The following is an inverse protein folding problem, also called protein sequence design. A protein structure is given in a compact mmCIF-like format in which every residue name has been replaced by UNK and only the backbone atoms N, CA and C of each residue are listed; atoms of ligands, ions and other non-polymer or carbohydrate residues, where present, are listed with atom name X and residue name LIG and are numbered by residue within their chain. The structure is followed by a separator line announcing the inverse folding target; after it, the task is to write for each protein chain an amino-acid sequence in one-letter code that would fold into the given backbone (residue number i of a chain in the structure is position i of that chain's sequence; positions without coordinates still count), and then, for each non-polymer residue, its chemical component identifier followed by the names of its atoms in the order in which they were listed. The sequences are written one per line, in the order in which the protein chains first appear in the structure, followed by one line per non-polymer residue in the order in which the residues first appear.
data_IF_338623138065
#
_entry.id   IF_338623138065
#
_cell.length_a   1.000
_cell.length_b   1.000
_cell.length_c   1.000
_cell.angle_alpha   90.00
_cell.angle_beta   90.00
_cell.angle_gamma   90.00
#
_symmetry.space_group_name_H-M   'P 1'
#
loop_
_entity.id
_entity.type
_entity.pdbx_description
1 polymer ?
#
# COMPACT_ATOMS: atom_id res chain seq x y z
N UNK A 1 -13.11 -25.88 -13.93
CA UNK A 1 -11.54 -25.35 -13.73
C UNK A 1 -11.67 -24.03 -13.90
N UNK A 2 -10.80 -23.79 -12.46
CA UNK A 2 -11.14 -21.76 -12.73
C UNK A 2 -9.22 -21.91 -14.00
N UNK A 3 -9.64 -21.17 -14.85
CA UNK A 3 -8.72 -20.57 -15.84
C UNK A 3 -7.85 -19.16 -14.87
N UNK A 4 -6.72 -19.50 -15.05
CA UNK A 4 -6.27 -17.91 -14.51
C UNK A 4 -4.99 -17.21 -16.00
N UNK A 5 -5.13 -16.18 -16.24
CA UNK A 5 -4.59 -15.78 -17.20
C UNK A 5 -4.31 -13.97 -17.09
N UNK A 6 -3.10 -13.62 -18.25
CA UNK A 6 -3.18 -12.01 -17.76
C UNK A 6 -3.64 -11.68 -19.25
N UNK A 7 -4.40 -10.56 -19.41
CA UNK A 7 -4.76 -10.12 -20.97
C UNK A 7 -4.54 -8.29 -20.81
N UNK A 8 -5.24 -7.76 -21.46
CA UNK A 8 -5.17 -6.58 -21.78
C UNK A 8 -5.66 -5.31 -20.59
N UNK A 9 -6.24 -6.09 -20.10
CA UNK A 9 -6.73 -5.33 -18.83
C UNK A 9 -5.98 -5.80 -16.96
N UNK A 10 -5.56 -6.55 -17.54
CA UNK A 10 -4.66 -7.48 -15.72
C UNK A 10 -5.41 -8.64 -15.99
N UNK A 11 -5.11 -9.49 -14.60
CA UNK A 11 -5.57 -10.68 -14.30
C UNK A 11 -6.59 -11.12 -14.51
N UNK A 12 -7.18 -12.02 -15.07
CA UNK A 12 -8.63 -12.79 -15.22
C UNK A 12 -8.98 -14.23 -14.72
N UNK A 13 -10.01 -13.99 -14.18
CA UNK A 13 -10.01 -15.58 -14.05
C UNK A 13 -11.24 -16.01 -14.85
N UNK A 14 -11.28 -17.03 -15.48
CA UNK A 14 -12.22 -17.84 -16.22
C UNK A 14 -13.04 -19.12 -14.95
N UNK A 15 -14.57 -18.53 -15.06
CA UNK A 15 -15.42 -19.60 -14.33
C UNK A 15 -16.17 -19.89 -15.63
N UNK A 16 -16.06 -21.22 -16.15
CA UNK A 16 -16.94 -21.62 -16.43
C UNK A 16 -17.78 -20.60 -18.09
N UNK A 17 -16.43 -19.54 -18.44
CA UNK A 17 -17.48 -18.61 -19.77
C UNK A 17 -17.62 -17.10 -18.78
N UNK A 18 -17.77 -17.16 -18.05
CA UNK A 18 -17.51 -15.80 -17.29
C UNK A 18 -16.31 -15.38 -16.15
N UNK A 19 -16.12 -14.19 -16.85
CA UNK A 19 -14.85 -13.68 -16.87
C UNK A 19 -14.65 -13.06 -15.96
N UNK A 20 -14.16 -12.69 -14.41
CA UNK A 20 -13.97 -12.11 -13.67
C UNK A 20 -12.25 -11.44 -13.74
N UNK A 21 -12.43 -9.70 -13.63
CA UNK A 21 -10.81 -9.12 -13.14
C UNK A 21 -10.85 -8.80 -11.93
N UNK A 22 -9.49 -8.57 -11.80
CA UNK A 22 -8.92 -8.71 -10.79
C UNK A 22 -8.28 -7.83 -10.90
N UNK A 23 -8.17 -6.59 -10.07
CA UNK A 23 -7.97 -5.43 -10.16
C UNK A 23 -7.28 -4.70 -11.28
N UNK A 24 -8.33 -4.55 -12.02
CA UNK A 24 -7.98 -4.00 -13.30
C UNK A 24 -7.16 -3.10 -13.85
N UNK A 25 -6.17 -2.66 -14.17
CA UNK A 25 -5.52 -1.22 -14.93
C UNK A 25 -6.35 -0.41 -15.65
N UNK A 26 -7.21 -0.97 -16.51
CA UNK A 26 -8.47 0.02 -17.39
C UNK A 26 -10.02 -0.90 -17.58
N UNK A 27 -10.86 0.01 -17.70
CA UNK A 27 -12.46 -0.68 -17.27
C UNK A 27 -12.09 -1.79 -18.44
N UNK A 28 -12.59 -2.90 -18.03
CA UNK A 28 -12.64 -4.32 -19.07
C UNK A 28 -14.15 -3.85 -19.71
N UNK A 29 -14.12 -4.67 -20.73
CA UNK A 29 -15.45 -5.12 -21.16
C UNK A 29 -16.43 -6.54 -20.13
N UNK A 30 -16.29 -6.20 -19.08
CA UNK A 30 -16.69 -7.11 -18.50
C UNK A 30 -17.78 -6.76 -16.91
N UNK A 31 -18.71 -8.13 -16.74
CA UNK A 31 -20.00 -7.38 -15.88
C UNK A 31 -19.14 -7.79 -14.38
N UNK A 32 -18.42 -8.57 -14.25
CA UNK A 32 -17.70 -9.33 -13.09
C UNK A 32 -16.38 -8.02 -12.86
N UNK A 33 -15.72 -7.50 -11.69
CA UNK A 33 -14.69 -6.78 -11.09
C UNK A 33 -14.19 -7.22 -9.99
N UNK A 34 -13.20 -6.92 -9.53
CA UNK A 34 -12.94 -7.71 -8.08
C UNK A 34 -11.78 -6.23 -7.75
N UNK A 35 -12.24 -5.26 -6.85
CA UNK A 35 -10.77 -3.76 -6.46
C UNK A 35 -10.93 -4.35 -5.18
N UNK A 36 -9.55 -4.96 -4.86
CA UNK A 36 -8.55 -5.10 -3.63
C UNK A 36 -8.91 -3.97 -2.58
N UNK A 37 -8.19 -3.27 -2.88
CA UNK A 37 -8.04 -1.86 -2.17
C UNK A 37 -8.12 -0.59 -3.48
N UNK A 38 -7.83 0.74 -1.98
CA UNK A 38 -7.95 2.01 -2.63
C UNK A 38 -6.64 2.71 -3.46
N UNK A 39 -5.94 1.84 -3.75
CA UNK A 39 -4.66 2.55 -3.92
C UNK A 39 -4.42 2.39 -5.42
N UNK A 40 -3.86 3.56 -6.46
CA UNK A 40 -4.16 4.17 -7.54
C UNK A 40 -3.56 3.32 -8.49
N UNK A 41 -3.01 2.15 -7.90
CA UNK A 41 -2.06 1.53 -9.12
C UNK A 41 -3.41 0.27 -9.17
N UNK A 42 -4.59 -0.04 -8.32
CA UNK A 42 -5.60 -1.13 -8.01
C UNK A 42 -7.01 -0.71 -8.70
N UNK A 43 -7.41 0.82 -9.07
CA UNK A 43 -8.25 1.46 -9.28
C UNK A 43 -8.02 1.58 -10.92
N UNK A 44 -9.22 1.50 -11.42
CA UNK A 44 -9.36 1.85 -12.99
C UNK A 44 -10.02 3.20 -13.46
N UNK A 45 -10.03 4.12 -14.25
CA UNK A 45 -11.05 5.04 -14.13
C UNK A 45 -12.46 4.16 -15.22
N UNK A 46 -13.34 4.57 -14.54
CA UNK A 46 -14.44 4.09 -15.29
C UNK A 46 -14.47 5.06 -16.70
N UNK A 47 -14.32 4.97 -18.15
CA UNK A 47 -15.05 5.57 -19.13
C UNK A 47 -16.50 5.70 -19.48
N UNK A 48 -17.00 4.20 -19.15
CA UNK A 48 -18.54 3.94 -19.61
C UNK A 48 -19.34 4.01 -18.15
N UNK A 49 -20.32 4.78 -18.23
CA UNK A 49 -21.08 4.47 -17.16
C UNK A 49 -22.21 3.23 -17.58
N UNK A 50 -21.51 2.31 -17.56
CA UNK A 50 -22.11 0.95 -17.40
C UNK A 50 -22.06 0.47 -16.26
N UNK A 51 -23.07 -0.39 -15.69
CA UNK A 51 -23.16 -0.89 -14.54
C UNK A 51 -22.20 -2.40 -14.35
N UNK A 52 -20.87 -2.04 -14.57
CA UNK A 52 -19.91 -2.81 -13.96
C UNK A 52 -20.48 -3.54 -12.29
N UNK A 53 -20.52 -4.68 -12.60
CA UNK A 53 -20.50 -5.64 -10.89
C UNK A 53 -19.35 -5.27 -10.14
N UNK A 54 -19.14 -4.42 -9.11
CA UNK A 54 -17.88 -4.34 -8.46
C UNK A 54 -18.15 -4.69 -7.22
N UNK A 55 -17.30 -5.99 -6.91
CA UNK A 55 -17.21 -6.28 -5.68
C UNK A 55 -16.04 -5.89 -5.07
N UNK A 56 -16.26 -5.68 -3.82
CA UNK A 56 -15.13 -4.53 -3.18
C UNK A 56 -15.81 -4.76 -1.64
N UNK A 57 -15.19 -4.15 -0.50
CA UNK A 57 -15.32 -3.57 0.60
C UNK A 57 -16.18 -2.19 0.44
N UNK A 58 -16.68 -2.26 1.31
CA UNK A 58 -17.94 -0.69 1.28
C UNK A 58 -16.69 0.27 2.00
N UNK A 59 -15.61 0.01 2.35
CA UNK A 59 -14.54 1.08 2.51
C UNK A 59 -13.78 1.43 1.67
N UNK A 60 -13.47 0.21 1.01
CA UNK A 60 -12.36 0.42 -0.40
C UNK A 60 -13.36 1.39 -1.76
N UNK A 61 -14.64 0.80 -1.28
CA UNK A 61 -14.98 1.62 -2.00
C UNK A 61 -15.89 3.22 -1.77
N UNK A 62 -15.95 3.69 -0.63
CA UNK A 62 -16.05 5.22 -0.28
C UNK A 62 -14.84 5.65 -0.54
N UNK A 63 -13.43 4.81 0.09
CA UNK A 63 -12.09 5.64 -0.14
C UNK A 63 -12.07 6.12 -1.70
N UNK A 64 -12.58 5.21 -2.76
CA UNK A 64 -11.87 5.14 -4.23
C UNK A 64 -13.13 6.27 -4.66
N UNK A 65 -14.33 6.41 -4.21
CA UNK A 65 -15.35 7.62 -4.66
C UNK A 65 -14.86 8.58 -4.13
N UNK A 66 -14.74 9.18 -2.92
CA UNK A 66 -13.92 9.87 -2.30
C UNK A 66 -12.56 10.84 -3.11
N UNK A 67 -11.95 10.09 -3.84
CA UNK A 67 -10.65 10.01 -4.46
C UNK A 67 -10.89 10.56 -6.21
N UNK A 68 -12.10 10.35 -6.16
CA UNK A 68 -12.90 11.14 -7.63
C UNK A 68 -12.86 9.49 -8.73
N UNK A 69 -12.77 8.40 -8.38
CA UNK A 69 -12.94 6.87 -8.76
C UNK A 69 -14.53 7.28 -8.91
N UNK A 70 -15.19 6.84 -9.99
CA UNK A 70 -17.12 6.93 -10.69
C UNK A 70 -17.33 5.21 -10.50
N UNK A 71 -17.31 4.14 -9.35
CA UNK A 71 -17.86 2.75 -9.52
C UNK A 71 -19.19 3.23 -9.45
N UNK A 72 -19.73 1.74 -9.78
CA UNK A 72 -21.49 1.20 -9.36
C UNK A 72 -21.55 1.47 -8.06
N UNK A 73 -22.36 0.44 -7.31
CA UNK A 73 -22.93 -0.18 -6.31
C UNK A 73 -21.73 -1.35 -6.31
N UNK A 74 -21.76 -1.57 -5.08
CA UNK A 74 -21.08 -2.81 -4.53
C UNK A 74 -21.90 -4.13 -5.04
N UNK A 75 -21.43 -5.08 -5.16
CA UNK A 75 -22.14 -6.74 -5.56
C UNK A 75 -21.77 -7.78 -5.06
N UNK A 76 -22.14 -8.53 -4.18
CA UNK A 76 -21.95 -9.41 -3.53
C UNK A 76 -22.27 -10.86 -4.52
N UNK A 77 -21.31 -11.76 -4.83
CA UNK A 77 -21.19 -12.71 -5.49
C UNK A 77 -21.50 -13.90 -4.64
N UNK A 78 -22.34 -15.19 -4.74
CA UNK A 78 -22.62 -16.35 -4.26
C UNK A 78 -21.03 -17.41 -4.53
N UNK A 79 -20.50 -17.66 -3.28
CA UNK A 79 -19.49 -18.20 -3.89
C UNK A 79 -18.50 -17.55 -3.74
N UNK A 80 -18.34 -16.14 -3.34
CA UNK A 80 -17.37 -15.33 -3.25
C UNK A 80 -17.03 -14.57 -1.74
N UNK A 81 -15.82 -15.09 -0.92
CA UNK A 81 -15.56 -14.26 0.29
C UNK A 81 -14.42 -12.83 0.32
N UNK A 82 -14.85 -11.97 0.72
CA UNK A 82 -14.03 -11.05 1.25
C UNK A 82 -13.06 -11.08 2.02
N UNK A 83 -12.07 -11.48 2.40
CA UNK A 83 -10.75 -11.67 3.24
C UNK A 83 -9.91 -10.29 3.69
N UNK A 84 -9.95 -10.00 5.07
CA UNK A 84 -8.84 -8.61 5.31
C UNK A 84 -7.45 -9.22 4.93
N UNK A 85 -6.99 -8.25 3.96
CA UNK A 85 -5.77 -8.39 3.07
C UNK A 85 -4.74 -8.01 4.49
N UNK A 86 -4.65 -7.14 5.40
CA UNK A 86 -4.09 -6.54 6.53
C UNK A 86 -3.29 -5.36 5.59
N UNK A 87 -3.64 -5.14 4.28
CA UNK A 87 -2.89 -3.86 3.79
C UNK A 87 -3.20 -2.19 3.90
N UNK A 88 -3.83 -2.29 4.21
CA UNK A 88 -4.49 -0.60 4.38
C UNK A 88 -6.03 -0.99 4.51
N UNK A 89 -7.25 0.07 5.49
CA UNK A 89 -7.81 0.23 6.10
C UNK A 89 -8.67 -0.22 4.76
N UNK A 90 -9.95 -1.19 4.74
CA UNK A 90 -11.02 -1.82 3.84
C UNK A 90 -9.80 -2.68 2.88
N UNK A 91 -9.11 -3.11 2.74
CA UNK A 91 -8.13 -3.68 1.43
C UNK A 91 -8.44 -5.16 2.18
N UNK A 92 -8.95 -6.10 1.21
CA UNK A 92 -9.68 -7.47 0.99
C UNK A 92 -8.77 -7.99 -0.11
N UNK A 93 -8.91 -9.34 0.53
CA UNK A 93 -8.10 -10.29 -0.82
C UNK A 93 -9.36 -11.66 -0.91
N UNK A 94 -9.93 -11.81 -1.95
CA UNK A 94 -11.09 -12.54 -2.89
C UNK A 94 -10.50 -14.38 -2.35
N UNK A 95 -11.75 -14.80 -1.58
CA UNK A 95 -11.69 -16.26 -1.96
C UNK A 95 -13.03 -16.73 -2.93
N UNK A 96 -12.60 -17.84 -4.15
CA UNK A 96 -13.80 -18.32 -4.61
C UNK A 96 -13.63 -19.61 -4.31
N UNK A 97 -15.30 -19.83 -4.30
CA UNK A 97 -15.82 -21.33 -4.03
C UNK A 97 -14.61 -22.16 -3.27
N UNK A 98 -13.88 -21.89 -2.69
CA UNK A 98 -12.58 -22.80 -1.49
C UNK A 98 -11.83 -23.35 -2.08
N UNK A 99 -11.75 -22.64 -3.90
CA UNK A 99 -10.71 -23.15 -4.31
C UNK A 99 -9.61 -21.90 -5.25
N UNK A 100 -9.60 -21.06 -5.16
CA UNK A 100 -8.97 -19.89 -5.37
C UNK A 100 -8.88 -18.75 -4.35
N UNK A 101 -8.07 -18.03 -3.63
CA UNK A 101 -7.43 -17.00 -3.02
C UNK A 101 -6.62 -16.02 -4.27
N UNK A 102 -7.09 -14.91 -3.99
CA UNK A 102 -6.42 -13.99 -4.66
C UNK A 102 -6.29 -12.73 -3.85
N UNK A 103 -4.77 -12.54 -3.37
CA UNK A 103 -4.39 -11.66 -1.78
C UNK A 103 -4.92 -10.40 -1.98
N UNK A 104 -4.63 -9.43 -3.35
CA UNK A 104 -4.32 -8.38 -3.65
C UNK A 104 -3.21 -7.97 -2.83
N UNK A 105 -3.42 -6.69 -2.38
CA UNK A 105 -1.35 -6.69 -1.72
C UNK A 105 -1.84 -6.85 0.24
N UNK A 106 -0.81 -7.50 0.72
CA UNK A 106 -1.19 -8.48 1.84
C UNK A 106 -0.32 -8.30 2.70
N UNK A 107 -0.85 -7.99 3.87
CA UNK A 107 0.00 -7.98 5.14
C UNK A 107 -0.55 -8.91 6.44
N UNK A 108 0.58 -9.66 7.06
CA UNK A 108 -0.04 -10.61 8.10
C UNK A 108 0.74 -9.53 9.50
N UNK A 109 0.90 -9.00 9.37
CA UNK A 109 1.66 -8.34 10.52
C UNK A 109 0.83 -7.50 11.01
N UNK A 110 0.70 -7.50 12.38
CA UNK A 110 -0.81 -6.31 13.03
C UNK A 110 0.44 -5.13 12.67
N UNK A 111 -0.59 -3.72 12.82
CA UNK A 111 0.29 -2.66 12.99
C UNK A 111 -0.33 -1.47 13.36
N UNK A 112 -0.38 -0.69 14.66
CA UNK A 112 -1.22 0.07 15.40
C UNK A 112 -2.97 -0.44 14.84
N UNK A 113 -3.79 0.26 14.37
CA UNK A 113 -4.89 -0.21 13.99
C UNK A 113 -5.24 -1.38 13.40
N UNK A 114 -4.60 -1.59 12.36
CA UNK A 114 -4.59 -2.43 11.42
C UNK A 114 -4.30 -4.19 11.55
N UNK A 115 -5.06 -4.58 11.30
CA UNK A 115 -5.09 -6.52 11.49
C UNK A 115 -4.58 -7.00 10.91
N UNK A 116 -3.87 -7.90 11.01
CA UNK A 116 -3.08 -9.13 10.42
C UNK A 116 -4.13 -9.69 9.21
N UNK A 117 -3.07 -10.05 7.74
CA UNK A 117 -4.33 -10.82 6.78
C UNK A 117 -4.91 -12.10 7.36
N UNK A 118 -6.35 -12.35 6.59
CA UNK A 118 -6.79 -13.67 6.93
C UNK A 118 -6.45 -14.32 5.89
N UNK A 119 -5.58 -15.49 6.05
CA UNK A 119 -5.37 -16.59 4.72
C UNK A 119 -5.87 -17.30 4.62
N UNK A 120 -7.35 -17.85 3.94
CA UNK A 120 -7.17 -18.98 3.67
C UNK A 120 -6.53 -20.69 3.42
N UNK A 121 -7.01 -21.77 3.52
CA UNK A 121 -6.52 -22.85 2.47
C UNK A 121 -7.23 -22.80 1.02
N UNK A 122 -6.54 -22.37 0.42
CA UNK A 122 -7.11 -22.61 -1.36
C UNK A 122 -6.04 -23.74 -2.16
N UNK A 123 -7.06 -24.15 -3.32
CA UNK A 123 -5.79 -25.27 -4.02
C UNK A 123 -4.92 -24.18 -5.37
N UNK A 124 -5.59 -22.98 -5.29
CA UNK A 124 -4.61 -22.00 -6.63
C UNK A 124 -4.63 -20.93 -5.47
N UNK A 125 -3.28 -20.29 -5.28
CA UNK A 125 -2.50 -18.88 -4.68
C UNK A 125 -2.89 -17.70 -5.84
N UNK A 126 -3.13 -17.06 -6.06
CA UNK A 126 -2.41 -15.50 -6.98
C UNK A 126 -2.27 -15.01 -5.88
N UNK A 127 -0.91 -14.57 -5.55
CA UNK A 127 -0.16 -13.44 -4.79
C UNK A 127 0.84 -12.46 -5.04
N UNK A 128 0.68 -11.25 -4.53
CA UNK A 128 1.49 -10.27 -4.73
C UNK A 128 3.01 -10.76 -4.18
N UNK A 129 3.91 -10.04 -5.09
CA UNK A 129 5.23 -10.43 -4.93
C UNK A 129 5.98 -9.19 -4.61
N UNK A 130 5.20 -7.99 -4.14
CA UNK A 130 6.37 -6.60 -4.33
C UNK A 130 7.64 -6.62 -3.93
N UNK A 131 7.59 -7.21 -2.62
CA UNK A 131 8.76 -7.48 -2.05
C UNK A 131 9.57 -9.21 -1.95
N UNK A 132 8.89 -9.67 -2.86
CA UNK A 132 8.87 -11.00 -3.31
C UNK A 132 10.67 -11.38 -3.17
N UNK A 133 11.93 -10.91 -3.07
CA UNK A 133 13.34 -10.80 -3.31
C UNK A 133 13.80 -11.53 -1.88
N UNK A 134 14.44 -12.20 -1.47
CA UNK A 134 15.24 -12.48 -0.68
C UNK A 134 16.10 -11.56 0.17
N UNK A 135 16.10 -10.39 -0.69
CA UNK A 135 17.08 -9.26 0.16
C UNK A 135 15.77 -8.35 0.72
N UNK A 136 14.31 -8.70 0.76
CA UNK A 136 13.63 -7.52 1.42
C UNK A 136 13.02 -8.31 3.01
N UNK A 137 13.93 -8.28 3.93
CA UNK A 137 13.41 -8.67 5.04
C UNK A 137 13.17 -7.40 6.30
N UNK A 138 12.26 -7.35 6.86
CA UNK A 138 12.12 -5.87 7.35
C UNK A 138 12.14 -6.24 8.30
N UNK A 139 12.23 -5.24 9.68
CA UNK A 139 12.77 -5.36 11.05
C UNK A 139 10.75 -5.24 11.58
N UNK A 140 10.58 -5.75 12.82
CA UNK A 140 9.39 -5.19 13.31
C UNK A 140 8.98 -4.58 13.53
N UNK A 141 7.61 -4.01 13.82
CA UNK A 141 7.16 -2.91 13.63
C UNK A 141 7.31 -2.00 14.76
N UNK A 142 7.71 -2.38 15.85
CA UNK A 142 7.50 -1.44 17.16
C UNK A 142 9.48 -1.70 17.27
N UNK A 143 9.94 -2.15 16.95
CA UNK A 143 11.56 -1.59 16.79
C UNK A 143 11.68 -0.88 15.91
N UNK A 144 11.13 -0.81 14.47
CA UNK A 144 11.18 0.47 13.67
C UNK A 144 10.54 1.69 14.24
N UNK A 145 9.33 1.96 15.30
CA UNK A 145 8.81 2.85 15.55
C UNK A 145 9.42 3.41 16.90
N UNK A 146 10.36 2.27 17.62
CA UNK A 146 11.13 2.62 18.57
C UNK A 146 12.35 3.78 17.94
N UNK A 147 13.01 3.06 16.60
CA UNK A 147 13.70 3.95 16.27
C UNK A 147 13.71 5.38 15.80
N UNK A 148 12.17 5.44 15.30
CA UNK A 148 11.70 6.76 15.00
C UNK A 148 11.87 7.75 16.23
N UNK A 149 11.07 7.30 17.66
CA UNK A 149 10.54 7.93 18.67
C UNK A 149 12.50 8.39 18.93
N UNK A 150 13.21 7.49 18.98
CA UNK A 150 14.71 8.10 19.67
C UNK A 150 15.23 9.09 18.33
N UNK A 151 15.10 9.10 17.48
CA UNK A 151 15.44 10.94 16.41
C UNK A 151 14.34 11.68 16.59
N UNK A 152 13.03 10.97 16.32
CA UNK A 152 12.01 12.71 16.92
C UNK A 152 12.96 13.07 18.43
N UNK A 153 12.88 11.98 19.22
CA UNK A 153 13.48 12.67 21.44
C UNK A 153 14.68 13.68 21.03
N UNK A 154 15.75 12.95 20.23
CA UNK A 154 16.59 13.84 19.60
C UNK A 154 16.37 15.20 19.14
N UNK A 155 15.98 15.11 18.28
CA UNK A 155 15.55 16.50 17.45
C UNK A 155 14.78 17.34 18.11
N UNK A 156 13.93 17.22 19.09
CA UNK A 156 12.64 17.70 19.88
C UNK A 156 13.71 18.30 20.83
N UNK A 157 14.73 17.78 21.22
CA UNK A 157 15.65 18.41 22.65
C UNK A 157 16.85 19.10 22.16
N UNK A 158 16.69 19.19 21.17
CA UNK A 158 17.95 20.43 19.88
C UNK A 158 17.01 21.56 19.57
N UNK A 159 15.69 21.58 19.53
CA UNK A 159 14.62 22.37 19.06
C UNK A 159 14.60 21.79 17.64
N UNK A 160 14.65 21.04 17.17
CA UNK A 160 14.79 20.80 15.32
C UNK A 160 13.26 20.20 15.73
N UNK A 161 12.93 20.59 14.52
CA UNK A 161 11.23 20.26 14.01
C UNK A 161 11.54 19.25 12.83
N UNK A 162 10.60 17.79 12.92
CA UNK A 162 10.48 16.79 12.38
C UNK A 162 9.45 16.29 11.20
N UNK A 163 9.89 16.30 10.18
CA UNK A 163 8.80 15.94 9.13
C UNK A 163 8.96 14.29 8.60
N UNK A 164 7.95 13.50 9.26
CA UNK A 164 7.49 12.15 8.71
C UNK A 164 6.98 11.87 7.14
N UNK A 165 7.69 10.97 6.60
CA UNK A 165 7.18 11.26 5.33
C UNK A 165 6.22 9.60 5.14
N UNK A 166 5.52 9.47 4.43
CA UNK A 166 4.50 8.14 4.05
C UNK A 166 3.53 8.36 2.98
N UNK A 167 3.40 7.39 2.50
CA UNK A 167 2.04 7.13 1.61
C UNK A 167 0.93 7.78 2.14
N UNK A 168 0.15 9.15 1.48
CA UNK A 168 -0.85 9.30 1.56
C UNK A 168 -2.15 8.53 2.07
N UNK A 169 -2.55 7.83 1.49
CA UNK A 169 -3.35 6.41 2.01
C UNK A 169 -2.80 5.21 2.60
N UNK A 170 -2.58 4.73 3.42
CA UNK A 170 -2.76 3.72 4.38
C UNK A 170 -1.51 4.26 5.67
N UNK A 171 -0.09 4.40 4.49
CA UNK A 171 0.80 4.89 5.68
C UNK A 171 0.76 5.99 6.29
N UNK A 172 0.47 7.10 5.98
CA UNK A 172 0.09 8.21 6.84
C UNK A 172 -0.74 8.56 7.79
N UNK A 173 -2.21 7.21 8.04
CA UNK A 173 -2.57 7.29 9.05
C UNK A 173 -1.84 6.95 9.93
N UNK A 174 -1.28 5.62 9.57
CA UNK A 174 -0.25 4.43 10.46
C UNK A 174 0.72 5.38 11.35
N UNK A 175 1.04 6.79 10.59
CA UNK A 175 1.96 7.39 11.30
C UNK A 175 1.42 8.51 12.33
N UNK A 176 0.29 8.92 11.59
CA UNK A 176 -0.38 9.87 12.33
C UNK A 176 -1.23 9.12 13.69
N UNK A 177 -1.67 7.85 13.76
CA UNK A 177 -2.38 7.47 15.30
C UNK A 177 -1.20 7.10 16.01
N UNK A 178 -0.11 6.40 15.20
CA UNK A 178 1.44 5.92 16.33
C UNK A 178 2.13 7.26 16.80
N UNK A 179 2.42 7.82 16.06
CA UNK A 179 2.87 9.64 16.64
C UNK A 179 2.26 10.52 17.04
N UNK A 180 0.91 10.32 17.57
CA UNK A 180 -0.20 11.50 18.05
C UNK A 180 0.31 11.74 19.59
N UNK A 181 1.32 11.14 20.20
CA UNK A 181 1.81 11.75 21.47
C UNK A 181 2.98 12.87 21.24
N UNK A 182 3.38 12.87 19.93
CA UNK A 182 4.07 14.51 20.15
C UNK A 182 3.12 15.20 19.92
N UNK A 183 3.97 16.27 19.93
CA UNK A 183 3.04 17.58 20.30
C UNK A 183 4.12 18.78 20.02
N UNK A 184 3.47 20.08 19.27
CA UNK A 184 2.51 19.58 18.25
C UNK A 184 2.33 18.82 16.95
N UNK A 185 1.49 18.17 16.89
CA UNK A 185 1.02 17.34 15.63
C UNK A 185 0.59 17.94 14.71
N UNK A 186 1.16 17.82 13.59
CA UNK A 186 0.62 18.20 12.65
C UNK A 186 0.70 17.66 10.99
N UNK A 187 -0.72 17.79 10.34
CA UNK A 187 -0.88 16.64 9.50
C UNK A 187 -1.00 17.63 8.40
N UNK A 188 0.02 16.83 6.81
CA UNK A 188 -0.58 17.52 5.49
C UNK A 188 -1.52 17.86 5.38
N UNK A 189 -2.79 18.52 4.45
CA UNK A 189 -3.87 18.94 4.39
C UNK A 189 -4.62 17.88 3.24
N UNK A 190 -3.73 16.81 2.64
CA UNK A 190 -4.34 16.14 1.90
C UNK A 190 -3.76 14.66 2.48
N UNK A 191 -3.39 14.66 3.54
CA UNK A 191 -3.74 13.56 4.65
C UNK A 191 -4.49 13.90 5.39
N UNK A 192 -5.33 15.30 5.82
CA UNK A 192 -6.24 15.18 6.68
C UNK A 192 -7.65 14.65 5.98
N UNK A 193 -7.62 15.01 4.51
CA UNK A 193 -9.26 14.71 4.12
C UNK A 193 -9.23 12.95 4.19
N UNK A 194 -8.07 12.12 3.99
CA UNK A 194 -8.19 10.86 4.57
C UNK A 194 -8.37 10.57 5.94
N UNK A 195 -7.51 11.19 6.75
CA UNK A 195 -7.70 10.79 8.46
C UNK A 195 -8.67 11.17 8.33
N UNK A 196 -10.17 11.81 8.29
CA UNK A 196 -10.94 12.69 8.48
C UNK A 196 -11.88 10.77 7.82
N UNK A 197 -11.99 10.30 6.41
CA UNK A 197 -12.39 9.56 6.26
C UNK A 197 -12.21 7.87 6.65
N UNK A 198 -10.72 7.84 6.88
CA UNK A 198 -11.02 6.75 8.28
C UNK A 198 -11.60 6.85 9.68
N UNK A 199 -11.52 7.98 10.13
CA UNK A 199 -12.68 8.53 11.30
C UNK A 199 -13.93 7.68 10.94
N UNK A 200 -14.43 8.35 10.13
CA UNK A 200 -15.86 7.82 9.71
C UNK A 200 -15.94 6.00 9.84
N UNK A 201 -14.73 5.47 9.66
CA UNK A 201 -15.13 4.01 9.83
C UNK A 201 -13.75 3.40 11.23
N UNK A 202 -14.09 4.51 12.11
CA UNK A 202 -14.12 4.62 13.62
C UNK A 202 -12.77 4.26 14.11
N UNK A 203 -11.78 4.58 13.12
CA UNK A 203 -9.75 4.86 13.15
C UNK A 203 -10.15 6.16 14.32
N UNK A 204 -9.78 6.33 15.16
CA UNK A 204 -8.97 7.26 16.05
C UNK A 204 -8.14 8.01 15.53
N UNK A 205 -8.11 9.09 15.02
CA UNK A 205 -7.36 10.03 14.58
C UNK A 205 -7.57 11.56 15.05
N UNK A 206 -7.30 11.50 15.71
CA UNK A 206 -7.62 12.47 17.17
C UNK A 206 -6.17 13.80 17.43
N UNK A 207 -6.44 14.66 17.40
CA UNK A 207 -5.48 15.91 18.07
C UNK A 207 -3.90 16.06 17.24
N UNK A 208 -4.57 16.45 16.05
CA UNK A 208 -3.45 17.31 15.07
C UNK A 208 -4.22 18.53 14.96
N UNK A 209 -2.88 19.35 13.85
CA UNK A 209 -3.98 20.53 13.31
C UNK A 209 -3.03 20.12 11.89
N UNK A 210 -4.31 20.98 11.09
CA UNK A 210 -3.77 20.71 9.77
C UNK A 210 -2.48 21.67 9.28
N UNK A 211 -1.99 21.13 8.15
CA UNK A 211 -0.29 22.36 8.05
C UNK A 211 -0.88 23.79 7.40
N UNK A 212 -2.04 23.76 6.71
CA UNK A 212 -2.60 25.10 6.41
C UNK A 212 -2.65 25.99 7.59
N UNK A 213 -3.57 25.13 8.50
CA UNK A 213 -4.19 25.93 10.05
C UNK A 213 -3.15 25.99 10.94
N UNK A 214 -2.03 25.30 11.06
CA UNK A 214 -0.92 25.74 11.89
C UNK A 214 0.16 26.81 11.13
N UNK A 215 0.22 26.78 9.49
CA UNK A 215 0.82 28.54 9.22
C UNK A 215 0.16 29.58 9.00
N UNK A 216 -1.40 29.41 9.38
CA UNK A 216 -2.16 30.43 9.10
C UNK A 216 -1.47 31.06 10.90
N UNK A 217 -1.86 30.39 11.75
CA UNK A 217 -1.43 30.87 13.36
C UNK A 217 -0.33 30.63 13.79
N UNK A 218 0.79 30.88 12.92
CA UNK A 218 2.09 30.88 13.21
C UNK A 218 3.03 29.76 14.32
N UNK A 219 2.01 28.89 14.39
CA UNK A 219 2.74 27.88 14.96
C UNK A 219 4.37 27.31 14.66
N UNK A 220 4.32 26.89 13.05
CA UNK A 220 5.33 26.41 12.77
C UNK A 220 6.22 27.41 13.08
N UNK A 221 6.37 28.93 13.33
CA UNK A 221 7.63 29.62 13.27
C UNK A 221 7.58 29.92 14.74
N UNK A 222 7.31 28.97 15.95
CA UNK A 222 7.40 28.53 17.46
C UNK A 222 9.02 28.36 17.51
N UNK A 223 9.05 28.66 18.79
CA UNK A 223 10.70 27.93 18.92
C UNK A 223 10.47 26.43 19.64
N UNK A 224 9.40 25.76 19.55
CA UNK A 224 9.33 24.98 20.13
C UNK A 224 9.49 24.00 18.90
N UNK A 225 9.85 22.75 18.94
CA UNK A 225 9.81 21.86 17.67
C UNK A 225 8.11 21.17 17.64
N UNK A 226 8.42 20.54 16.20
CA UNK A 226 6.90 20.28 15.79
C UNK A 226 7.36 18.97 15.53
N UNK A 227 6.08 18.06 14.96
CA UNK A 227 6.12 16.97 14.10
C UNK A 227 4.89 17.39 13.33
N UNK A 228 5.07 17.22 11.72
CA UNK A 228 4.47 17.29 10.52
C UNK A 228 5.16 15.65 9.74
N UNK A 229 3.41 15.11 9.46
CA UNK A 229 3.24 14.08 8.83
C UNK A 229 2.96 14.64 7.38
N UNK A 230 3.61 14.27 5.70
CA UNK A 230 3.51 14.43 4.87
C UNK A 230 3.81 13.25 3.83
N UNK A 231 3.10 13.52 3.09
CA UNK A 231 3.39 12.61 1.76
C UNK A 231 4.75 12.47 1.29
N UNK A 232 4.92 11.31 0.83
CA UNK A 232 6.34 10.77 0.65
C UNK A 232 6.83 11.65 -0.56
N UNK A 233 7.94 12.15 -0.77
CA UNK A 233 8.27 12.79 -1.53
C UNK A 233 9.83 12.79 -1.39
N UNK A 234 10.55 13.07 -2.61
CA UNK A 234 11.79 14.03 -3.12
C UNK A 234 12.22 14.80 -2.44
N UNK A 235 13.91 14.82 -1.90
CA UNK A 235 14.04 16.69 -1.46
C UNK A 235 13.96 17.61 -2.52
N UNK A 236 13.45 17.62 -4.20
CA UNK A 236 14.05 18.30 -5.15
C UNK A 236 11.90 18.68 -5.16
N UNK A 237 11.16 17.93 -4.19
CA UNK A 237 9.84 18.51 -4.42
C UNK A 237 9.54 20.10 -3.17
N UNK A 238 9.15 21.00 -4.25
CA UNK A 238 9.08 22.07 -3.62
C UNK A 238 8.50 22.51 -2.33
N UNK A 239 7.32 21.70 -1.80
CA UNK A 239 7.29 21.59 -0.76
C UNK A 239 8.35 21.65 0.69
N UNK A 240 8.67 19.96 0.82
CA UNK A 240 9.38 19.71 1.37
C UNK A 240 10.80 20.36 1.59
N UNK A 241 11.26 20.89 0.07
CA UNK A 241 12.69 21.58 0.13
C UNK A 241 12.33 23.13 1.10
N UNK A 242 10.88 23.73 0.62
CA UNK A 242 10.37 25.18 1.51
C UNK A 242 10.64 24.93 2.92
N UNK A 243 9.85 23.67 3.67
CA UNK A 243 9.80 23.54 4.64
C UNK A 243 11.24 23.22 5.35
N UNK A 244 12.46 22.55 4.33
CA UNK A 244 13.62 22.30 5.21
C UNK A 244 14.02 23.66 5.49
N UNK A 245 14.28 24.12 4.28
CA UNK A 245 14.73 26.20 4.66
C UNK A 245 14.51 26.69 5.30
N UNK A 246 13.29 26.46 5.23
CA UNK A 246 12.40 27.61 6.15
C UNK A 246 12.71 27.83 7.75
N UNK A 247 12.36 26.75 8.52
CA UNK A 247 11.73 26.08 9.41
C UNK A 247 13.14 25.02 10.13
N UNK A 248 14.29 24.56 9.09
CA UNK A 248 15.53 23.88 9.33
C UNK A 248 15.55 22.54 10.17
N UNK A 249 14.02 22.02 9.49
CA UNK A 249 13.40 20.24 9.55
C UNK A 249 14.04 19.55 9.50
N UNK A 250 14.34 18.16 9.97
CA UNK A 250 14.80 17.03 9.45
C UNK A 250 13.62 16.25 9.01
N UNK A 251 13.94 14.96 8.14
CA UNK A 251 13.65 14.22 7.32
C UNK A 251 13.62 13.29 7.82
N UNK A 252 12.31 12.30 7.97
CA UNK A 252 12.26 10.60 8.01
C UNK A 252 11.41 10.06 7.25
N UNK A 253 11.74 9.27 6.15
CA UNK A 253 11.25 8.68 5.00
C UNK A 253 11.09 7.28 5.72
N UNK A 254 9.62 6.93 5.29
CA UNK A 254 8.63 5.19 5.60
C UNK A 254 8.49 4.38 4.70
N UNK A 255 9.37 3.59 4.45
CA UNK A 255 9.30 2.87 3.03
C UNK A 255 9.59 0.90 3.43
N UNK A 256 9.19 0.13 2.45
CA UNK A 256 9.62 -0.99 2.52
C UNK A 256 11.31 -0.93 1.83
N UNK A 257 11.14 0.16 0.65
CA UNK A 257 12.15 0.05 0.09
C UNK A 257 13.26 0.58 0.74
N UNK A 258 13.23 1.18 2.06
CA UNK A 258 14.09 1.83 3.02
C UNK A 258 15.36 0.51 3.93
N UNK A 259 14.72 -0.72 3.29
CA UNK A 259 16.03 -2.17 3.99
C UNK A 259 17.01 -1.54 3.05
N UNK A 260 17.18 -0.70 1.85
CA UNK A 260 18.05 -0.78 0.81
C UNK A 260 18.84 0.51 1.17
N UNK A 261 19.96 0.96 1.88
CA UNK A 261 20.68 2.09 2.01
C UNK A 261 20.66 3.42 0.93
N UNK A 262 20.47 2.65 -0.11
CA UNK A 262 20.74 3.56 -1.26
C UNK A 262 19.75 4.86 -1.48
N UNK A 263 18.40 3.98 -0.81
CA UNK A 263 16.58 5.11 -1.18
C UNK A 263 16.78 6.12 -0.17
N UNK A 264 17.35 6.33 1.03
CA UNK A 264 17.58 7.21 1.49
C UNK A 264 17.99 8.94 0.57
N UNK A 265 19.22 8.47 0.11
CA UNK A 265 19.96 9.04 -0.86
C UNK A 265 19.45 9.38 -2.14
N UNK A 266 18.67 8.65 -2.67
CA UNK A 266 17.92 8.62 -3.90
C UNK A 266 16.69 9.54 -3.54
N UNK A 267 16.29 9.62 -2.38
CA UNK A 267 15.14 11.13 -2.76
C UNK A 267 16.03 12.23 -1.60
N UNK A 268 17.02 11.84 -1.62
CA UNK A 268 17.79 13.08 -0.34
C UNK A 268 17.46 13.27 0.86
N UNK A 269 16.55 12.72 1.57
CA UNK A 269 16.28 12.30 3.16
C UNK A 269 17.03 12.33 3.99
N UNK A 270 17.10 12.90 5.36
CA UNK A 270 17.65 12.57 6.15
C UNK A 270 18.09 11.61 7.31
N UNK A 271 17.06 10.69 6.99
CA UNK A 271 16.41 9.31 7.74
C UNK A 271 15.32 8.60 6.97
N UNK A 272 15.70 7.33 6.70
CA UNK A 272 14.77 6.44 5.50
C UNK A 272 14.57 5.49 6.72
N UNK A 273 13.35 4.72 7.04
CA UNK A 273 12.80 3.57 8.27
C UNK A 273 12.25 2.55 7.38
N UNK A 274 12.89 1.22 7.25
CA UNK A 274 12.26 0.88 7.02
C UNK A 274 10.37 0.06 7.38
N UNK A 275 9.42 0.45 7.11
CA UNK A 275 8.52 0.38 7.38
C UNK A 275 7.49 -0.31 5.92
N UNK A 276 6.75 -0.80 6.05
CA UNK A 276 6.27 -1.83 4.60
C UNK A 276 4.50 -1.78 5.30
N UNK A 277 3.88 -1.70 4.69
CA UNK A 277 2.51 -1.85 4.58
C UNK A 277 2.15 -3.57 3.79
N UNK A 278 3.20 -3.93 3.05
CA UNK A 278 3.39 -5.22 2.57
C UNK A 278 3.53 -6.27 3.40
N UNK A 279 3.83 -7.57 2.93
CA UNK A 279 4.67 -8.66 2.99
C UNK A 279 5.96 -8.58 2.90
N UNK A 280 7.20 -8.79 3.74
CA UNK A 280 8.43 -8.87 3.37
C UNK A 280 8.20 -10.59 2.26
N UNK A 281 9.67 -10.83 2.03
CA UNK A 281 10.13 -12.28 1.26
C UNK A 281 10.04 -13.44 2.63
N UNK A 282 9.92 -13.31 3.69
CA UNK A 282 9.42 -14.52 5.03
C UNK A 282 8.16 -14.20 5.07
N UNK A 283 7.27 -13.39 5.09
CA UNK A 283 6.15 -13.10 5.12
C UNK A 283 5.74 -13.97 3.89
N UNK A 284 5.71 -13.25 2.86
CA UNK A 284 5.04 -14.15 1.87
C UNK A 284 5.15 -15.67 2.19
N UNK A 285 6.83 -16.26 2.14
CA UNK A 285 6.52 -17.47 2.33
C UNK A 285 5.67 -17.62 3.00
N UNK A 286 5.41 -17.28 4.32
CA UNK A 286 4.49 -17.97 5.45
C UNK A 286 3.52 -17.94 4.91
N UNK A 287 2.60 -16.81 4.05
CA UNK A 287 1.03 -17.05 3.96
C UNK A 287 1.11 -18.48 2.88
N UNK A 288 2.06 -18.27 1.41
CA UNK A 288 2.04 -19.69 0.92
C UNK A 288 2.05 -21.06 1.85
N UNK A 289 2.69 -21.11 2.49
CA UNK A 289 2.23 -22.18 3.53
C UNK A 289 1.71 -22.29 4.37
N UNK A 290 0.94 -21.49 5.12
CA UNK A 290 -0.50 -21.41 5.36
C UNK A 290 -1.74 -21.39 4.68
N UNK A 291 -1.48 -20.83 3.47
CA UNK A 291 -2.67 -21.30 2.00
C UNK A 291 -2.56 -22.87 1.39
N UNK A 292 -1.08 -23.18 1.39
CA UNK A 292 -1.35 -24.62 1.28
C UNK A 292 -1.97 -24.96 0.15
N UNK A 293 -1.35 -24.28 -0.92
CA UNK A 293 -2.12 -24.61 -2.21
C UNK A 293 -1.10 -25.51 -3.12
N UNK A 294 -2.20 -26.16 -4.09
CA UNK A 294 -1.66 -26.97 -5.41
C UNK A 294 -0.52 -26.04 -6.10
N UNK A 295 -1.40 -24.84 -6.40
CA UNK A 295 -0.69 -23.97 -7.66
C UNK A 295 -0.36 -22.60 -7.64
N UNK A 296 0.24 -21.51 -7.64
CA UNK A 296 1.30 -20.66 -7.38
C UNK A 296 0.98 -19.56 -8.66
N UNK A 297 0.70 -18.62 -8.24
CA UNK A 297 0.76 -17.60 -9.21
C UNK A 297 1.19 -16.26 -9.02
N UNK A 298 2.55 -15.76 -9.09
CA UNK A 298 2.94 -14.32 -8.62
C UNK A 298 2.70 -13.44 -8.96
N UNK A 299 2.61 -12.33 -8.75
CA UNK A 299 2.43 -11.00 -9.57
C UNK A 299 2.51 -9.66 -8.61
N UNK A 300 3.17 -8.48 -9.64
CA UNK A 300 3.50 -7.52 -9.10
C UNK A 300 5.09 -7.52 -8.36
N UNK A 301 5.81 -6.44 -8.60
CA UNK A 301 7.47 -6.45 -8.06
C UNK A 301 8.42 -7.80 -8.23
N UNK A 302 9.13 -8.44 -7.70
CA UNK A 302 9.82 -9.46 -8.04
C UNK A 302 8.86 -10.66 -8.08
N UNK A 303 7.81 -10.77 -9.24
CA UNK A 303 7.34 -12.07 -9.61
C UNK A 303 8.01 -13.20 -10.16
N UNK A 304 8.77 -12.90 -11.03
CA UNK A 304 9.80 -14.05 -11.91
C UNK A 304 10.22 -14.61 -10.43
N UNK A 305 11.22 -13.85 -9.76
CA UNK A 305 12.62 -14.14 -8.71
C UNK A 305 11.54 -15.25 -7.69
N UNK A 306 10.10 -14.63 -6.99
CA UNK A 306 9.72 -14.93 -6.60
C UNK A 306 9.19 -15.98 -6.73
N UNK A 307 8.39 -16.66 -8.21
CA UNK A 307 7.75 -17.56 -8.45
C UNK A 307 8.93 -18.72 -8.56
N UNK A 308 10.49 -18.41 -9.03
CA UNK A 308 11.83 -19.17 -9.15
C UNK A 308 12.27 -19.38 -7.47
N UNK A 309 12.15 -18.64 -6.55
CA UNK A 309 12.35 -19.09 -5.23
C UNK A 309 11.28 -20.44 -4.91
N UNK A 310 9.99 -20.29 -4.84
CA UNK A 310 8.91 -20.79 -4.71
C UNK A 310 8.89 -22.58 -5.09
N UNK A 311 9.35 -22.43 -6.68
CA UNK A 311 10.07 -23.87 -6.99
C UNK A 311 11.17 -24.46 -6.24
N UNK A 312 11.96 -23.74 -6.38
CA UNK A 312 13.10 -24.23 -5.27
C UNK A 312 12.93 -25.02 -4.29
N UNK A 313 11.64 -24.12 -3.35
CA UNK A 313 10.92 -24.35 -1.79
C UNK A 313 10.25 -26.10 -2.35
N UNK A 314 9.76 -26.45 -3.09
CA UNK A 314 9.34 -27.31 -3.80
C UNK A 314 7.61 -26.92 -4.17
N UNK A 315 7.69 -26.00 -4.16
CA UNK A 315 5.77 -25.52 -4.76
C UNK A 315 6.01 -25.22 -6.33
N UNK A 316 4.96 -25.62 -6.93
CA UNK A 316 4.57 -25.14 -7.79
C UNK A 316 3.91 -24.19 -8.59
N UNK A 317 4.72 -23.24 -8.94
CA UNK A 317 4.48 -21.44 -9.28
C UNK A 317 4.87 -21.04 -10.50
N UNK A 318 4.18 -20.25 -10.88
CA UNK A 318 4.71 -19.45 -11.85
C UNK A 318 4.07 -18.06 -11.69
N UNK A 319 4.91 -17.25 -12.75
CA UNK A 319 4.59 -15.62 -12.82
C UNK A 319 3.87 -15.27 -13.57
N UNK A 320 2.90 -14.09 -12.71
CA UNK A 320 1.63 -13.39 -13.98
C UNK A 320 2.39 -13.07 -14.27
N UNK A 321 3.12 -12.65 -15.77
CA UNK A 321 3.75 -12.22 -16.34
C UNK A 321 2.70 -11.82 -17.81
N UNK A 322 2.40 -10.28 -18.68
CA UNK A 322 2.11 -10.53 -19.68
C UNK A 322 3.16 -10.74 -20.93
N UNK A 323 3.16 -12.15 -21.58
CA UNK A 323 3.96 -12.18 -22.82
C UNK A 323 4.02 -11.33 -23.59
N UNK A 324 5.06 -10.47 -23.53
CA UNK A 324 5.92 -9.43 -24.30
C UNK A 324 5.98 -10.18 -25.84
N UNK A 325 5.43 -10.04 -26.76
CA UNK A 325 6.39 -10.39 -27.87
C UNK A 325 8.09 -9.89 -27.79
N UNK A 326 8.59 -11.12 -28.33
CA UNK A 326 10.36 -10.76 -28.02
C UNK A 326 10.85 -9.51 -28.21
N UNK A 327 10.97 -8.96 -26.65
CA UNK A 327 12.29 -7.75 -26.49
C UNK A 327 12.29 -7.56 -25.04
N UNK A 328 13.71 -7.79 -25.00
CA UNK A 328 14.50 -7.21 -23.84
C UNK A 328 13.94 -7.00 -22.76
N UNK A 329 15.36 -7.63 -21.57
CA UNK A 329 15.33 -7.49 -20.05
C UNK A 329 14.70 -5.57 -19.46
N UNK A 330 13.61 -6.28 -18.70
CA UNK A 330 13.33 -5.22 -18.05
C UNK A 330 14.26 -5.22 -16.70
N UNK A 331 14.81 -3.96 -17.02
CA UNK A 331 15.14 -3.25 -15.71
C UNK A 331 14.26 -2.34 -15.14
N UNK A 332 14.00 -3.04 -14.32
CA UNK A 332 13.03 -1.96 -13.25
C UNK A 332 13.64 -0.87 -13.03
N UNK A 333 12.97 0.27 -13.35
CA UNK A 333 13.58 1.53 -13.60
C UNK A 333 13.04 2.26 -11.90
N UNK A 334 13.11 2.88 -10.83
CA UNK A 334 12.77 3.17 -10.26
C UNK A 334 11.76 4.56 -10.45
N UNK A 335 11.91 5.25 -11.56
CA UNK A 335 11.26 6.34 -11.96
C UNK A 335 9.90 5.90 -12.28
N UNK A 336 9.57 4.81 -12.50
CA UNK A 336 7.80 4.61 -12.66
C UNK A 336 6.93 4.39 -11.37
N UNK A 337 7.56 4.71 -10.50
CA UNK A 337 7.17 4.66 -8.86
C UNK A 337 6.95 6.33 -8.78
N UNK A 338 7.77 6.93 -8.68
CA UNK A 338 7.61 8.07 -8.42
C UNK A 338 7.12 9.12 -9.59
N UNK A 339 6.44 8.74 -10.72
CA UNK A 339 6.08 9.88 -11.64
C UNK A 339 4.38 10.13 -11.92
N UNK A 340 3.86 9.63 -10.57
CA UNK A 340 2.47 9.68 -10.37
C UNK A 340 2.49 10.03 -8.57
N UNK A 341 2.73 11.29 -8.52
CA UNK A 341 2.56 12.01 -7.39
C UNK A 341 0.35 12.46 -7.92
N UNK A 342 -0.15 11.98 -6.79
CA UNK A 342 -1.52 12.01 -6.71
C UNK A 342 -1.61 13.75 -7.01
N UNK A 343 -2.07 14.38 -7.70
CA UNK A 343 -2.51 15.53 -7.54
C UNK A 343 -3.37 16.30 -6.26
#
# INVERSE_FOLDING_TARGET
MLDVCVDNYGITVDNKGKKLYLDPNRQPDSDLIFISHAHTDHLYKCIKENGNKIITSKITHKIAMHRGYKYGETFEQHGFELLNSGHILGSNGLLIEDQMYYTGDISIRKRAFMDAAVVPKAKILIIESTFGHPEYVFPNFESTIHKANLIISEMYHRGIPVILLGYTLGKAQILTNVFRHWKPLIVHDSIDEMNKLYSEFGVSMDSYVTFSDAERSDMLSSRQPWLLIAPITSCKNGFLKYIKKKYGAISIGFSGWAVKSYYKYALGLDHCLPLSDHCDYNDLISVVKKCNPEKIYTFHGFAESFAENLNLLGFDADPLIRKRGKRNKTIVKLDTFFTKSDP
#
